data_IF_780134858847
#
_entry.id   IF_780134858847
#
_cell.length_a   1.000
_cell.length_b   1.000
_cell.length_c   1.000
_cell.angle_alpha   90.00
_cell.angle_beta   90.00
_cell.angle_gamma   90.00
#
_symmetry.space_group_name_H-M   'P 1'
#
loop_
_entity.id
_entity.type
_entity.pdbx_description
1 polymer ?
#
# COMPACT_ATOMS: atom_id res chain seq x y z
N UNK A 1 23.57 -62.05 -42.85
CA UNK A 1 22.97 -62.48 -42.16
C UNK A 1 21.50 -62.54 -41.91
N UNK A 2 20.42 -63.32 -42.13
CA UNK A 2 19.19 -63.62 -42.46
C UNK A 2 19.02 -63.55 -40.66
N UNK A 3 18.45 -62.85 -39.66
CA UNK A 3 18.10 -62.90 -38.33
C UNK A 3 16.97 -63.90 -38.13
N UNK A 4 17.64 -64.56 -37.29
CA UNK A 4 16.98 -66.23 -37.04
C UNK A 4 15.26 -65.68 -36.70
N UNK A 5 13.96 -66.45 -36.89
CA UNK A 5 12.67 -65.79 -36.80
C UNK A 5 13.19 -66.16 -35.00
N UNK A 6 13.65 -66.75 -34.01
CA UNK A 6 13.36 -66.71 -32.80
C UNK A 6 13.96 -65.50 -32.13
N UNK A 7 15.47 -65.32 -32.82
CA UNK A 7 15.80 -63.83 -32.53
C UNK A 7 14.82 -62.50 -32.67
N UNK A 8 14.20 -62.49 -33.64
CA UNK A 8 13.19 -61.46 -33.84
C UNK A 8 11.93 -61.98 -32.80
N UNK A 9 11.37 -62.78 -32.71
CA UNK A 9 10.57 -63.05 -31.48
C UNK A 9 11.02 -62.64 -30.09
N UNK A 10 12.41 -63.15 -29.67
CA UNK A 10 13.05 -62.91 -28.64
C UNK A 10 13.31 -61.14 -28.35
N UNK A 11 13.65 -60.15 -29.58
CA UNK A 11 14.13 -58.62 -29.26
C UNK A 11 12.46 -57.89 -29.17
N UNK A 12 11.59 -58.74 -29.90
CA UNK A 12 10.24 -58.23 -29.43
C UNK A 12 9.44 -57.92 -28.09
N UNK A 13 9.51 -59.52 -27.56
CA UNK A 13 9.30 -59.43 -26.11
C UNK A 13 10.44 -58.79 -25.47
N UNK A 14 11.86 -58.70 -25.40
CA UNK A 14 12.55 -57.55 -25.13
C UNK A 14 12.30 -56.43 -25.10
N UNK A 15 11.64 -55.93 -26.22
CA UNK A 15 11.13 -54.82 -26.76
C UNK A 15 9.77 -53.94 -25.92
N UNK A 16 9.32 -54.89 -25.49
CA UNK A 16 7.67 -54.77 -24.80
C UNK A 16 8.08 -54.65 -23.04
N UNK A 17 9.02 -56.33 -22.95
CA UNK A 17 9.80 -55.56 -21.09
C UNK A 17 10.30 -54.34 -21.01
N UNK A 18 11.28 -53.99 -21.78
CA UNK A 18 12.17 -52.88 -21.71
C UNK A 18 11.00 -51.69 -21.49
N UNK A 19 10.12 -51.37 -22.78
CA UNK A 19 9.59 -50.26 -22.64
C UNK A 19 8.56 -50.32 -21.28
N UNK A 20 8.06 -51.63 -20.87
CA UNK A 20 7.34 -51.52 -19.66
C UNK A 20 7.86 -51.34 -18.31
N UNK A 21 9.35 -51.50 -18.42
CA UNK A 21 10.41 -50.97 -17.38
C UNK A 21 10.29 -49.60 -16.98
N UNK A 22 10.53 -49.03 -18.68
CA UNK A 22 10.69 -47.60 -18.67
C UNK A 22 9.61 -47.08 -18.33
N UNK A 23 8.25 -47.27 -18.71
CA UNK A 23 7.50 -46.39 -18.23
C UNK A 23 6.91 -46.75 -16.95
N UNK A 24 7.23 -47.63 -15.60
CA UNK A 24 6.97 -47.96 -14.56
C UNK A 24 8.30 -46.94 -13.61
N UNK A 25 9.10 -46.89 -14.46
CA UNK A 25 10.83 -45.86 -13.69
C UNK A 25 10.17 -44.39 -14.19
N UNK A 26 9.31 -44.39 -15.52
CA UNK A 26 9.05 -42.87 -15.27
C UNK A 26 8.20 -41.98 -14.31
N UNK A 27 7.54 -43.47 -14.64
CA UNK A 27 5.86 -43.11 -13.28
C UNK A 27 6.25 -42.89 -12.01
N UNK A 28 7.04 -43.82 -11.47
CA UNK A 28 8.05 -43.52 -9.96
C UNK A 28 8.52 -42.30 -10.29
N UNK A 29 9.52 -41.94 -10.98
CA UNK A 29 10.34 -40.49 -11.03
C UNK A 29 9.53 -39.79 -10.78
N UNK A 30 8.40 -39.68 -12.14
CA UNK A 30 7.40 -38.60 -11.76
C UNK A 30 6.62 -38.68 -10.54
N UNK A 31 6.34 -39.18 -9.99
CA UNK A 31 5.04 -39.32 -8.94
C UNK A 31 6.00 -39.15 -7.67
N UNK A 32 7.12 -39.19 -7.67
CA UNK A 32 8.18 -38.87 -6.55
C UNK A 32 9.10 -37.36 -6.46
N UNK A 33 8.57 -36.55 -7.82
CA UNK A 33 9.40 -35.61 -7.58
C UNK A 33 8.74 -34.57 -6.10
N UNK A 34 10.34 -34.37 -5.85
CA UNK A 34 9.60 -33.47 -4.49
C UNK A 34 9.26 -32.23 -4.88
N UNK A 35 8.23 -31.44 -3.85
CA UNK A 35 7.32 -30.17 -4.41
C UNK A 35 8.75 -29.28 -4.36
N UNK A 36 8.58 -27.94 -5.14
CA UNK A 36 9.86 -27.09 -4.86
C UNK A 36 9.61 -26.48 -3.62
N UNK A 37 10.96 -26.35 -2.84
CA UNK A 37 11.18 -25.99 -1.68
C UNK A 37 11.62 -24.25 -1.74
N UNK A 38 10.82 -23.35 -1.01
CA UNK A 38 10.88 -22.26 -0.86
C UNK A 38 11.40 -21.75 0.50
N UNK A 39 11.97 -22.30 0.83
CA UNK A 39 12.22 -21.83 2.35
C UNK A 39 13.32 -22.69 3.32
N UNK A 40 14.26 -23.18 1.90
CA UNK A 40 15.39 -23.98 2.54
C UNK A 40 16.91 -23.48 2.94
N UNK A 41 16.75 -22.54 2.29
CA UNK A 41 17.95 -21.26 2.35
C UNK A 41 19.08 -22.24 1.06
N UNK A 42 18.22 -22.63 -0.04
CA UNK A 42 18.95 -22.77 -1.28
C UNK A 42 18.49 -22.49 -2.26
N UNK A 43 19.61 -21.88 -2.86
CA UNK A 43 19.08 -21.42 -4.84
C UNK A 43 18.84 -22.64 -5.22
N UNK A 44 17.59 -23.13 -5.72
CA UNK A 44 17.51 -24.20 -6.51
C UNK A 44 15.94 -24.38 -7.52
N UNK A 45 16.29 -25.37 -8.46
CA UNK A 45 14.60 -25.25 -8.74
C UNK A 45 14.16 -24.13 -9.54
N UNK A 46 15.52 -23.51 -10.29
CA UNK A 46 14.72 -21.76 -11.53
C UNK A 46 14.52 -20.86 -10.32
N UNK A 47 14.52 -21.34 -9.48
CA UNK A 47 14.95 -19.79 -8.11
C UNK A 47 15.43 -18.62 -8.58
N UNK A 48 15.05 -17.32 -8.87
CA UNK A 48 15.66 -15.75 -9.09
C UNK A 48 16.48 -15.77 -7.97
N UNK A 49 16.30 -15.85 -6.73
CA UNK A 49 17.46 -15.77 -5.72
C UNK A 49 16.79 -16.91 -4.37
N UNK A 50 17.34 -16.81 -3.39
CA UNK A 50 17.60 -18.26 -2.57
C UNK A 50 16.30 -17.87 -2.33
N UNK A 51 15.27 -18.77 -1.99
CA UNK A 51 14.12 -19.08 -1.69
C UNK A 51 13.60 -17.83 -2.41
N UNK A 52 13.42 -17.54 -3.27
CA UNK A 52 12.71 -16.76 -3.87
C UNK A 52 12.38 -16.29 -5.80
N UNK A 53 11.32 -16.21 -6.57
CA UNK A 53 11.84 -16.22 -7.67
C UNK A 53 11.39 -17.46 -8.26
N UNK A 54 10.88 -17.65 -9.29
CA UNK A 54 10.73 -19.03 -9.91
C UNK A 54 9.56 -19.92 -10.13
N UNK A 55 9.89 -20.92 -8.99
CA UNK A 55 8.75 -21.53 -8.22
C UNK A 55 7.97 -20.58 -7.43
N UNK A 56 9.06 -20.24 -6.46
CA UNK A 56 8.84 -19.49 -5.42
C UNK A 56 8.16 -17.69 -5.48
N UNK A 57 7.80 -17.04 -4.08
CA UNK A 57 6.94 -15.68 -4.24
C UNK A 57 8.25 -14.95 -4.88
N UNK A 58 8.01 -13.57 -5.52
CA UNK A 58 9.05 -12.86 -6.29
C UNK A 58 9.69 -12.61 -4.98
N UNK A 59 11.15 -12.08 -5.79
CA UNK A 59 12.23 -11.93 -5.01
C UNK A 59 12.01 -10.37 -4.83
N UNK A 60 11.81 -9.83 -4.04
CA UNK A 60 11.79 -8.47 -3.06
C UNK A 60 12.95 -7.99 -2.95
N UNK A 61 13.53 -7.04 -3.66
CA UNK A 61 14.74 -6.14 -3.49
C UNK A 61 14.62 -5.86 -2.09
N UNK A 62 15.83 -5.19 -1.77
CA UNK A 62 15.93 -4.29 -0.28
C UNK A 62 15.25 -3.52 -0.41
N UNK A 63 14.23 -3.15 0.32
CA UNK A 63 12.89 -2.02 0.30
C UNK A 63 13.85 -0.29 0.94
N UNK A 64 13.62 0.39 0.08
CA UNK A 64 13.75 1.72 1.21
C UNK A 64 12.70 2.34 2.03
N UNK A 65 13.32 2.70 3.33
CA UNK A 65 12.59 3.45 3.81
C UNK A 65 11.44 4.36 3.54
N UNK A 66 10.27 4.40 4.22
CA UNK A 66 9.42 5.73 3.79
C UNK A 66 9.98 6.88 4.27
N UNK A 67 9.74 8.18 3.58
CA UNK A 67 10.22 9.50 3.79
C UNK A 67 8.94 9.82 4.40
N UNK A 68 9.43 10.69 5.46
CA UNK A 68 8.56 11.33 5.96
C UNK A 68 8.94 13.10 5.88
N UNK A 69 7.53 13.40 5.25
CA UNK A 69 8.17 15.32 5.28
C UNK A 69 8.04 15.72 5.89
N UNK A 70 6.80 15.66 6.82
CA UNK A 70 6.43 16.25 8.14
C UNK A 70 5.58 15.83 8.61
N UNK A 71 5.46 15.71 10.25
CA UNK A 71 4.34 15.70 10.99
C UNK A 71 4.21 16.93 11.91
N UNK A 72 2.56 16.99 12.02
CA UNK A 72 2.31 18.12 12.84
C UNK A 72 1.10 18.11 13.33
N UNK A 73 1.00 18.64 14.34
CA UNK A 73 -0.72 18.59 15.47
C UNK A 73 -0.86 20.16 15.01
N UNK A 74 -2.39 19.69 15.40
CA UNK A 74 -3.40 20.93 15.11
C UNK A 74 -4.44 20.79 16.23
N UNK A 75 -4.42 22.22 17.34
CA UNK A 75 -5.34 22.27 18.09
C UNK A 75 -6.90 22.14 17.70
N UNK A 76 -7.48 21.44 17.72
CA UNK A 76 -8.84 21.31 17.98
C UNK A 76 -9.82 21.87 18.40
N UNK A 77 -9.95 21.77 19.83
CA UNK A 77 -10.17 22.45 21.00
C UNK A 77 -9.42 22.34 21.93
N UNK A 78 -9.39 23.25 23.28
CA UNK A 78 -8.16 23.10 24.62
C UNK A 78 -8.51 21.56 24.64
N UNK A 79 -7.12 20.87 24.97
CA UNK A 79 -6.97 19.55 24.96
C UNK A 79 -6.53 18.42 24.06
N UNK A 80 -7.69 18.59 22.76
CA UNK A 80 -7.93 17.61 21.84
C UNK A 80 -7.41 18.09 20.48
N UNK A 81 -6.41 17.24 20.01
CA UNK A 81 -5.79 16.96 18.59
C UNK A 81 -6.10 16.71 17.63
N UNK A 82 -6.00 17.25 16.38
CA UNK A 82 -5.64 16.19 14.97
C UNK A 82 -3.60 16.26 14.88
N UNK A 83 -4.04 15.32 14.10
CA UNK A 83 -2.58 15.29 13.69
C UNK A 83 -2.45 14.91 12.20
N UNK A 84 -1.39 15.20 11.65
CA UNK A 84 -1.01 14.89 9.90
C UNK A 84 0.11 14.46 9.77
N UNK A 85 0.53 13.34 9.14
CA UNK A 85 1.49 13.06 8.57
C UNK A 85 1.75 13.09 6.93
N UNK A 86 2.59 13.35 6.56
CA UNK A 86 3.21 13.12 5.40
C UNK A 86 4.28 12.76 4.65
N UNK A 87 3.77 11.57 3.85
CA UNK A 87 4.72 10.29 3.93
C UNK A 87 5.13 10.11 2.46
N UNK A 88 5.81 9.28 1.82
CA UNK A 88 6.24 8.81 0.70
C UNK A 88 6.82 7.56 0.82
N UNK A 89 5.99 6.45 -0.17
CA UNK A 89 7.15 5.49 -0.20
C UNK A 89 7.65 5.66 -1.67
N UNK A 90 9.12 5.35 -1.76
CA UNK A 90 9.99 5.53 -2.59
C UNK A 90 9.60 4.48 -3.47
N UNK A 91 9.72 3.43 -2.80
CA UNK A 91 9.68 2.28 -3.54
C UNK A 91 9.10 2.04 -5.16
N UNK A 92 9.61 1.36 -6.04
CA UNK A 92 9.23 1.44 -7.62
C UNK A 92 7.78 0.33 -7.46
N UNK A 93 7.80 -0.84 -6.93
CA UNK A 93 7.27 -1.67 -7.00
C UNK A 93 6.92 -2.47 -5.80
N UNK A 94 7.30 -1.67 -4.65
CA UNK A 94 7.00 -1.98 -3.13
C UNK A 94 5.86 -1.86 -1.87
N UNK A 95 5.08 -2.04 -2.03
CA UNK A 95 4.04 -1.64 -1.31
C UNK A 95 3.77 -2.54 0.21
N UNK A 96 2.75 -2.38 0.42
CA UNK A 96 2.27 -2.88 2.21
C UNK A 96 0.51 -3.39 1.94
N UNK A 97 -0.07 -4.31 2.10
CA UNK A 97 -1.34 -4.21 2.70
C UNK A 97 -1.90 -3.87 3.64
N UNK A 98 -1.61 -3.94 4.75
CA UNK A 98 -1.38 -3.29 6.14
C UNK A 98 -0.05 -3.06 6.82
N UNK A 99 -0.05 -1.43 7.19
CA UNK A 99 1.23 -1.62 7.73
C UNK A 99 0.24 -0.69 9.56
N UNK A 100 1.38 -1.22 10.60
CA UNK A 100 0.78 -0.43 11.37
C UNK A 100 1.70 1.33 11.85
N UNK A 101 1.38 2.09 11.73
CA UNK A 101 1.64 3.21 12.63
C UNK A 101 1.85 3.57 14.02
N UNK A 102 3.12 4.24 14.29
CA UNK A 102 2.72 5.11 15.67
C UNK A 102 2.83 6.76 15.73
N UNK A 103 2.15 7.08 15.70
CA UNK A 103 1.91 8.50 16.41
C UNK A 103 2.10 8.83 17.60
N UNK A 104 3.29 9.34 17.86
CA UNK A 104 4.31 10.01 19.42
C UNK A 104 4.27 11.76 19.11
N UNK A 105 3.24 12.32 20.23
CA UNK A 105 3.16 13.81 21.02
C UNK A 105 4.14 13.85 22.11
N UNK A 106 4.85 15.07 21.98
CA UNK A 106 5.88 15.38 22.98
C UNK A 106 5.53 16.42 22.96
N UNK A 107 5.39 16.92 24.83
CA UNK A 107 5.36 18.41 25.13
C UNK A 107 6.50 18.84 24.70
N UNK A 108 6.85 20.74 24.87
CA UNK A 108 8.31 21.06 24.93
C UNK A 108 8.96 20.63 25.89
N UNK A 109 9.11 19.85 26.71
CA UNK A 109 10.22 19.44 27.97
C UNK A 109 10.46 17.59 27.30
N UNK A 110 10.00 17.29 26.14
CA UNK A 110 10.47 16.48 25.33
C UNK A 110 9.65 15.17 26.21
N UNK A 111 8.70 15.20 27.34
CA UNK A 111 7.72 14.32 27.85
C UNK A 111 6.61 13.74 27.01
N UNK A 112 6.77 12.60 26.34
CA UNK A 112 5.50 11.92 25.70
C UNK A 112 3.94 12.02 26.79
N UNK A 113 2.94 12.82 25.48
CA UNK A 113 1.92 13.18 26.34
C UNK A 113 0.50 12.37 25.63
N UNK A 114 0.88 11.56 24.13
CA UNK A 114 0.11 10.45 23.21
C UNK A 114 0.54 10.32 22.58
N UNK A 115 -0.12 9.14 23.16
CA UNK A 115 0.84 7.81 21.14
C UNK A 115 -0.43 7.60 21.02
N UNK A 116 -0.88 6.95 19.92
CA UNK A 116 -1.81 7.16 18.63
C UNK A 116 -1.40 5.79 17.92
N UNK A 117 -1.88 4.63 17.81
CA UNK A 117 -2.06 3.58 16.95
C UNK A 117 -2.66 3.54 16.06
N UNK A 118 -2.47 3.60 15.03
CA UNK A 118 -3.04 3.90 13.64
C UNK A 118 -2.96 2.71 12.39
N UNK A 119 -3.71 2.47 11.52
CA UNK A 119 -3.03 1.07 10.43
C UNK A 119 -3.75 1.88 8.98
N UNK A 120 -2.74 1.53 8.33
CA UNK A 120 -2.72 2.02 7.02
C UNK A 120 -2.24 1.26 5.78
N UNK A 121 -2.67 1.20 4.43
CA UNK A 121 -1.98 0.66 3.44
C UNK A 121 -0.62 1.58 2.92
N UNK A 122 0.01 0.69 2.26
CA UNK A 122 1.21 1.47 1.46
C UNK A 122 1.12 0.83 -0.47
N UNK A 123 0.93 1.83 -1.28
CA UNK A 123 1.01 1.36 -2.65
C UNK A 123 2.68 1.88 -2.66
N UNK A 124 3.11 1.43 -3.86
CA UNK A 124 4.52 1.54 -4.82
C UNK A 124 4.15 3.36 -5.27
N UNK A 125 5.34 3.61 -5.32
CA UNK A 125 5.80 5.44 -5.63
C UNK A 125 4.16 6.26 -4.79
N UNK A 126 3.81 6.15 -3.89
CA UNK A 126 2.32 7.25 -3.11
C UNK A 126 3.07 7.99 -2.60
N UNK A 127 2.70 9.08 -2.55
CA UNK A 127 2.60 10.28 -1.96
C UNK A 127 1.40 10.39 -0.78
N UNK A 128 1.25 9.98 0.49
CA UNK A 128 -0.12 9.60 1.19
C UNK A 128 0.39 11.23 2.09
N UNK A 129 -0.83 11.09 2.80
CA UNK A 129 -0.99 12.09 4.14
C UNK A 129 -2.30 10.97 5.19
N UNK A 130 -1.54 10.72 6.27
CA UNK A 130 -2.01 9.84 7.58
C UNK A 130 -2.64 11.47 8.19
N UNK A 131 -3.93 10.76 8.34
CA UNK A 131 -4.33 11.95 9.19
C UNK A 131 -5.12 11.45 10.13
N UNK A 132 -5.24 11.36 11.44
CA UNK A 132 -5.88 11.54 12.78
C UNK A 132 -6.30 12.21 13.79
N UNK A 133 -7.59 11.92 14.00
CA UNK A 133 -8.58 12.97 15.05
C UNK A 133 -8.62 12.58 16.06
N UNK A 134 -8.72 13.74 17.24
CA UNK A 134 -9.42 13.60 18.15
C UNK A 134 -8.27 13.07 19.36
N UNK A 135 -7.34 13.17 19.18
CA UNK A 135 -6.09 12.94 20.24
C UNK A 135 -6.21 13.89 21.77
N UNK A 136 -6.52 12.96 22.65
CA UNK A 136 -6.84 13.87 23.93
C UNK A 136 -5.03 13.77 24.26
N UNK A 137 -4.86 14.74 24.67
CA UNK A 137 -3.45 15.17 25.62
C UNK A 137 -3.73 16.14 27.12
N UNK A 138 -5.26 15.91 27.47
CA UNK A 138 -5.47 17.06 29.02
C UNK A 138 -5.06 18.38 28.98
N UNK A 139 -4.30 18.31 29.97
CA UNK A 139 -3.54 19.71 30.23
C UNK A 139 -1.85 20.37 29.06
N UNK A 140 -2.03 19.23 28.44
CA UNK A 140 -0.52 19.62 27.99
C UNK A 140 -0.10 19.89 26.73
N UNK A 141 0.35 20.61 26.41
CA UNK A 141 0.30 21.14 24.61
C UNK A 141 1.76 20.28 23.72
N UNK A 142 1.36 19.68 23.08
CA UNK A 142 2.19 18.75 22.34
C UNK A 142 3.01 19.69 21.88
N UNK A 143 4.71 20.27 21.58
CA UNK A 143 5.09 20.81 20.94
C UNK A 143 6.04 19.81 19.66
N UNK A 144 5.94 18.71 19.63
CA UNK A 144 6.73 17.95 18.93
C UNK A 144 5.55 16.58 18.25
N UNK A 145 5.32 16.43 17.56
CA UNK A 145 5.23 15.01 16.66
C UNK A 145 5.67 14.82 16.05
N UNK A 146 5.97 12.79 16.09
CA UNK A 146 6.80 11.81 15.31
C UNK A 146 5.77 11.06 14.62
N UNK A 147 5.99 10.25 13.54
CA UNK A 147 5.70 8.86 13.02
C UNK A 147 6.46 8.09 13.08
N UNK A 148 6.21 6.33 13.30
CA UNK A 148 7.31 5.90 13.04
C UNK A 148 5.73 4.39 12.72
N UNK A 149 6.95 3.49 11.89
CA UNK A 149 6.39 2.22 11.15
C UNK A 149 7.41 1.16 11.56
N UNK A 150 6.70 0.46 12.89
CA UNK A 150 7.67 -0.62 14.08
C UNK A 150 7.83 -1.49 12.77
N UNK A 151 6.82 -1.90 12.07
CA UNK A 151 7.18 -3.38 10.39
C UNK A 151 6.45 -2.92 9.64
N UNK A 152 7.23 -3.05 8.34
CA UNK A 152 6.57 -3.50 7.27
C UNK A 152 6.49 -4.33 6.30
N UNK A 153 5.36 -5.28 6.02
CA UNK A 153 5.53 -6.55 5.65
C UNK A 153 5.46 -6.01 3.87
N UNK A 154 6.53 -5.59 3.76
CA UNK A 154 6.61 -5.65 1.72
C UNK A 154 6.25 -6.39 0.93
N UNK A 155 5.47 -6.01 -0.03
CA UNK A 155 4.89 -7.39 -1.37
C UNK A 155 5.22 -6.56 -2.25
N UNK A 156 5.59 -7.49 -3.25
CA UNK A 156 5.73 -6.59 -4.70
C UNK A 156 4.08 -6.24 -5.82
N UNK A 157 3.93 -5.69 -5.85
CA UNK A 157 2.62 -4.69 -6.34
C UNK A 157 3.22 -4.09 -7.91
N UNK A 158 2.34 -4.97 -8.75
CA UNK A 158 2.68 -4.24 -10.20
C UNK A 158 0.98 -3.73 -10.95
N UNK A 159 0.22 -3.79 -9.72
CA UNK A 159 -1.25 -3.29 -10.37
C UNK A 159 -0.84 -1.67 -10.98
N UNK A 160 -1.94 -1.28 -11.49
CA UNK A 160 -2.24 -0.32 -11.68
C UNK A 160 -2.86 0.62 -11.06
N UNK A 161 -2.72 1.96 -11.08
CA UNK A 161 -3.75 2.63 -10.42
C UNK A 161 -5.02 3.35 -11.32
N UNK A 162 -5.94 3.35 -10.76
CA UNK A 162 -7.01 3.93 -11.99
C UNK A 162 -6.77 5.61 -11.99
N UNK A 163 -7.20 5.81 -13.51
CA UNK A 163 -7.21 7.05 -13.27
C UNK A 163 -8.19 8.31 -12.70
N UNK A 164 -8.00 8.54 -11.67
CA UNK A 164 -9.10 8.99 -10.92
C UNK A 164 -8.22 10.47 -10.79
N UNK A 165 -9.16 11.81 -11.53
CA UNK A 165 -8.52 13.27 -11.34
C UNK A 165 -9.49 14.27 -10.94
N UNK A 166 -8.75 15.19 -10.02
CA UNK A 166 -9.51 16.32 -9.43
C UNK A 166 -9.74 17.23 -10.43
N UNK A 167 -11.32 17.51 -10.84
CA UNK A 167 -11.68 18.10 -11.46
C UNK A 167 -11.87 19.57 -11.15
N UNK A 168 -12.28 20.03 -9.90
CA UNK A 168 -12.11 21.36 -9.39
C UNK A 168 -12.26 21.21 -7.88
N UNK A 169 -12.15 22.26 -7.20
CA UNK A 169 -11.22 22.04 -6.35
C UNK A 169 -11.66 23.86 -5.23
N UNK A 170 -13.06 23.97 -4.57
CA UNK A 170 -13.60 25.65 -4.07
C UNK A 170 -12.98 25.33 -2.81
N UNK A 171 -12.76 26.71 -1.98
CA UNK A 171 -12.83 26.65 -0.73
C UNK A 171 -13.67 27.61 -0.19
N UNK A 172 -14.28 27.56 0.88
CA UNK A 172 -15.57 28.54 1.27
C UNK A 172 -15.32 28.48 2.83
N UNK A 173 -14.55 29.86 3.11
CA UNK A 173 -14.58 30.14 4.77
C UNK A 173 -15.13 30.12 5.48
N UNK A 174 -16.75 30.47 5.26
CA UNK A 174 -17.83 31.31 5.97
C UNK A 174 -19.02 30.26 5.99
N UNK A 175 -19.34 30.09 7.15
CA UNK A 175 -19.43 31.02 8.17
C UNK A 175 -17.80 29.13 9.02
N UNK A 176 -17.67 28.65 8.44
CA UNK A 176 -16.47 27.82 8.87
C UNK A 176 -15.73 27.46 7.47
N UNK A 177 -15.13 26.97 7.60
CA UNK A 177 -13.97 26.41 7.04
C UNK A 177 -14.56 25.33 5.75
N UNK A 178 -14.91 25.29 4.31
CA UNK A 178 -15.56 24.08 4.03
C UNK A 178 -14.70 24.09 2.43
N UNK A 179 -14.20 23.03 2.23
CA UNK A 179 -13.55 22.91 1.02
C UNK A 179 -14.35 21.77 0.14
N UNK A 180 -15.13 21.60 -1.46
CA UNK A 180 -15.61 21.03 -1.79
C UNK A 180 -14.65 20.43 -3.25
N UNK A 181 -14.74 19.65 -3.32
CA UNK A 181 -13.50 18.99 -4.38
C UNK A 181 -14.87 17.40 -5.30
N UNK A 182 -14.24 18.40 -6.57
CA UNK A 182 -15.25 17.25 -7.40
C UNK A 182 -14.09 16.28 -7.99
N UNK A 183 -14.09 14.96 -7.94
CA UNK A 183 -13.16 14.02 -8.67
C UNK A 183 -13.90 13.59 -9.84
N UNK A 184 -13.15 12.97 -10.33
CA UNK A 184 -13.57 12.46 -11.85
C UNK A 184 -12.62 10.89 -12.16
N UNK A 185 -13.61 10.12 -12.22
CA UNK A 185 -13.12 8.42 -12.99
C UNK A 185 -13.06 8.19 -14.62
N UNK A 186 -11.86 8.70 -15.08
CA UNK A 186 -11.78 8.18 -16.23
C UNK A 186 -11.49 6.96 -16.91
N UNK A 187 -11.39 5.81 -16.09
CA UNK A 187 -11.71 4.51 -16.20
C UNK A 187 -12.74 4.11 -16.82
N UNK A 188 -13.07 3.32 -17.68
CA UNK A 188 -13.95 2.64 -18.03
C UNK A 188 -14.88 1.89 -16.83
N UNK A 189 -14.15 1.39 -15.85
CA UNK A 189 -14.66 0.79 -14.88
C UNK A 189 -15.16 1.24 -13.64
N UNK A 190 -16.39 1.32 -12.43
CA UNK A 190 -15.87 1.74 -11.67
C UNK A 190 -15.30 1.39 -10.59
N UNK A 191 -14.20 2.36 -9.55
CA UNK A 191 -13.12 2.44 -8.66
C UNK A 191 -14.16 2.52 -7.63
N UNK A 192 -13.53 1.33 -6.43
CA UNK A 192 -14.18 1.19 -5.12
C UNK A 192 -13.31 1.35 -3.84
N UNK A 193 -13.82 2.13 -2.55
CA UNK A 193 -13.27 2.25 -1.33
C UNK A 193 -12.22 3.22 -1.48
N UNK A 194 -12.38 4.52 -2.05
CA UNK A 194 -11.10 5.63 -2.34
C UNK A 194 -11.29 6.49 -1.50
N UNK A 195 -10.25 6.38 -0.60
CA UNK A 195 -9.83 7.52 0.77
C UNK A 195 -9.31 8.74 0.12
N UNK A 196 -9.83 9.44 0.57
CA UNK A 196 -9.49 11.12 0.07
C UNK A 196 -8.99 11.93 1.47
N UNK A 197 -7.55 12.85 1.39
CA UNK A 197 -7.51 13.37 2.19
C UNK A 197 -7.24 14.61 1.79
N UNK A 198 -7.47 15.89 2.11
CA UNK A 198 -7.41 17.45 2.43
C UNK A 198 -6.74 17.90 2.97
N UNK A 199 -5.40 18.43 2.44
CA UNK A 199 -4.74 19.65 3.19
C UNK A 199 -4.70 20.95 2.67
N UNK A 200 -5.32 21.97 3.37
CA UNK A 200 -5.09 23.45 3.63
C UNK A 200 -3.95 23.66 3.49
N UNK A 201 -3.42 24.96 2.74
CA UNK A 201 -1.95 25.15 2.96
C UNK A 201 -1.60 26.61 2.65
N UNK A 202 -0.97 27.46 3.31
CA UNK A 202 -0.45 28.47 3.34
C UNK A 202 0.73 28.96 2.09
N UNK A 203 0.51 29.99 1.83
CA UNK A 203 1.47 30.65 0.94
C UNK A 203 2.77 29.98 0.78
N UNK A 204 3.41 29.18 1.91
CA UNK A 204 4.90 28.90 2.27
C UNK A 204 4.49 27.45 2.03
N UNK A 205 3.59 26.70 1.73
CA UNK A 205 2.92 25.27 1.78
C UNK A 205 3.50 24.30 3.28
N UNK A 206 2.52 25.51 4.13
CA UNK A 206 2.77 24.93 6.08
C UNK A 206 0.90 24.27 5.53
N UNK A 207 0.70 23.23 6.14
CA UNK A 207 -0.53 22.62 6.43
C UNK A 207 -1.14 23.67 7.77
N UNK A 208 -2.14 24.37 7.09
CA UNK A 208 -3.45 25.20 8.12
C UNK A 208 -4.24 23.86 9.07
N UNK A 209 -4.92 23.55 8.19
CA UNK A 209 -5.87 22.02 8.37
C UNK A 209 -6.28 20.92 7.37
N UNK A 210 -6.38 19.96 7.72
CA UNK A 210 -6.51 18.78 7.55
C UNK A 210 -8.01 17.88 7.73
N UNK A 211 -8.34 17.19 6.79
CA UNK A 211 -9.43 16.50 6.57
C UNK A 211 -9.72 15.06 5.60
N UNK A 212 -10.35 13.92 6.34
CA UNK A 212 -10.23 12.38 5.72
C UNK A 212 -11.46 12.27 5.27
N UNK A 213 -11.90 11.54 3.99
CA UNK A 213 -13.30 11.20 4.33
C UNK A 213 -13.19 9.97 3.04
N UNK A 214 -14.29 9.13 3.28
CA UNK A 214 -14.16 7.84 2.25
C UNK A 214 -15.31 7.49 1.48
N UNK A 215 -15.03 7.43 0.09
CA UNK A 215 -15.90 7.33 -1.17
C UNK A 215 -16.17 5.80 -0.86
N UNK A 216 -17.29 5.02 -1.64
CA UNK A 216 -17.30 3.50 -1.38
C UNK A 216 -17.34 3.40 -2.64
N UNK A 217 -17.70 4.08 -3.83
CA UNK A 217 -17.56 4.18 -5.51
C UNK A 217 -17.72 5.44 -6.17
N UNK A 218 -16.83 5.48 -7.46
CA UNK A 218 -17.07 6.35 -8.27
C UNK A 218 -17.44 5.57 -9.59
N UNK A 219 -18.84 5.45 -10.39
CA UNK A 219 -18.70 4.84 -11.62
C UNK A 219 -17.63 5.46 -12.88
N UNK A 220 -17.54 4.31 -13.69
CA UNK A 220 -16.68 4.35 -14.49
C UNK A 220 -17.68 5.80 -15.25
N UNK A 221 -16.00 6.38 -15.76
CA UNK A 221 -16.49 7.92 -16.58
C UNK A 221 -17.55 8.61 -15.63
N UNK A 222 -17.54 8.16 -14.31
CA UNK A 222 -18.67 8.97 -13.95
C UNK A 222 -17.50 10.09 -12.29
N UNK A 223 -18.74 10.88 -12.18
CA UNK A 223 -17.81 12.09 -11.21
C UNK A 223 -18.54 11.88 -9.74
N UNK A 224 -17.92 12.15 -8.61
CA UNK A 224 -18.28 12.57 -7.27
C UNK A 224 -17.78 13.96 -6.26
N UNK A 225 -18.73 14.33 -6.07
CA UNK A 225 -18.19 15.45 -5.25
C UNK A 225 -18.08 15.16 -3.53
N UNK A 226 -17.11 15.69 -3.19
CA UNK A 226 -16.52 15.01 -1.62
C UNK A 226 -16.06 16.92 -1.27
N UNK A 227 -17.05 17.07 -0.01
CA UNK A 227 -17.17 18.26 1.02
C UNK A 227 -16.22 17.68 2.13
N UNK A 228 -15.18 18.54 2.41
CA UNK A 228 -14.66 18.58 3.67
C UNK A 228 -14.53 19.78 4.43
N UNK A 229 -14.87 19.70 5.50
CA UNK A 229 -15.80 21.07 7.02
C UNK A 229 -14.65 20.59 7.66
N UNK A 230 -14.44 22.03 8.42
CA UNK A 230 -13.33 22.24 9.60
C UNK A 230 -14.58 22.71 10.66
N UNK A 231 -13.98 22.64 11.37
CA UNK A 231 -15.16 23.50 12.77
C UNK A 231 -15.05 25.22 12.76
N UNK A 232 -13.68 25.99 12.78
CA UNK A 232 -13.10 26.91 12.79
C UNK A 232 -12.67 27.75 11.09
N UNK A 233 -13.74 29.22 10.80
CA UNK A 233 -12.58 29.69 9.93
C UNK A 233 -11.13 29.61 9.79
N UNK A 234 -10.42 29.92 8.73
CA UNK A 234 -8.94 30.03 8.83
C UNK A 234 -8.42 31.53 8.90
N UNK A 235 -7.89 31.81 9.55
CA UNK A 235 -6.97 33.24 9.18
C UNK A 235 -5.96 32.95 9.75
N UNK A 236 -4.75 32.98 8.68
CA UNK A 236 -4.71 33.18 7.12
C UNK A 236 -5.46 32.44 6.67
N UNK A 237 -6.01 32.97 5.58
CA UNK A 237 -7.10 32.40 4.18
C UNK A 237 -6.19 31.05 3.46
N UNK A 238 -6.33 29.97 3.73
CA UNK A 238 -5.38 28.89 3.11
C UNK A 238 -5.17 29.54 0.93
N UNK A 239 -4.08 29.44 1.25
CA UNK A 239 -3.61 29.32 -0.38
C UNK A 239 -3.56 28.89 -1.42
N UNK A 240 -3.77 27.47 -1.00
CA UNK A 240 -3.96 26.48 -2.07
C UNK A 240 -4.79 24.90 -1.01
N UNK A 241 -5.37 24.12 -1.76
CA UNK A 241 -5.43 22.75 -1.48
C UNK A 241 -5.27 22.11 -1.96
N UNK A 242 -4.34 21.31 -1.17
CA UNK A 242 -3.68 19.83 -2.02
C UNK A 242 -4.46 18.25 -1.24
N UNK A 243 -4.66 17.85 -2.55
CA UNK A 243 -5.67 16.61 -2.30
C UNK A 243 -5.09 15.33 -2.70
N UNK A 244 -5.05 13.99 -2.24
CA UNK A 244 -4.39 13.36 -1.78
C UNK A 244 -5.17 11.98 -2.30
N UNK A 245 -5.70 10.97 -3.13
CA UNK A 245 -6.31 9.98 -3.61
C UNK A 245 -5.60 8.78 -3.36
N UNK A 246 -6.83 7.95 -3.02
CA UNK A 246 -5.88 7.03 -2.46
C UNK A 246 -6.92 5.69 -2.46
N UNK A 247 -6.36 4.42 -3.36
CA UNK A 247 -7.04 2.90 -3.91
C UNK A 247 -6.25 1.71 -3.07
N UNK A 248 -6.56 1.10 -2.40
CA UNK A 248 -5.77 -0.28 -2.03
C UNK A 248 -5.47 -0.88 -2.84
N UNK A 249 -3.81 -0.95 -3.71
CA UNK A 249 -3.90 -1.38 -4.84
C UNK A 249 -3.21 -3.12 -4.09
N UNK A 250 -3.44 -3.33 -3.37
CA UNK A 250 -3.08 -4.65 -1.96
C UNK A 250 -4.51 -5.53 -2.21
N UNK A 251 -5.06 -5.38 -2.43
CA UNK A 251 -6.99 -6.24 -2.67
C UNK A 251 -6.58 -6.51 -4.04
#
# INVERSE_FOLDING_TARGET
MAISWTLKRQFFFFGIFAAAVFLIVFGVIYFFRPAPTCFDQKQNQREEGVDCGGPCESCIGIPQELVVFWTRAFELVPGHWEVGALVENPNLLLGAREVVYRLRLYDANNILVALKEGRTFLNPREKFLIFEEDLATAERVPARTTIEFPEINWKRIEKERPHLLISSKNFENTPNGRAKVILKNQSLFAVKNIFITAALLDEKGNALGINSSRLEEIPGEGSREVVFTWREPFDPMPANIEVFIRTNLTE
#
